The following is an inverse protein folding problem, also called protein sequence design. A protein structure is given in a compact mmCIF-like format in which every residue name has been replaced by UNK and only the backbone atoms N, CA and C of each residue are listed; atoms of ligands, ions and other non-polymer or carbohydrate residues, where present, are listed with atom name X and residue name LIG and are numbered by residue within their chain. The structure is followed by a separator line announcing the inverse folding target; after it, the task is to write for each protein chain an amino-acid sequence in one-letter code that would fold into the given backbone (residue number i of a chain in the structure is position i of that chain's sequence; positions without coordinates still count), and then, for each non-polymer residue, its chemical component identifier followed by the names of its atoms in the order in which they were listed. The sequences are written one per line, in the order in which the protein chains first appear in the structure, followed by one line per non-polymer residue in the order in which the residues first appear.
data_IF_597869386699
#
_entry.id   IF_597869386699
#
_cell.length_a   1.000
_cell.length_b   1.000
_cell.length_c   1.000
_cell.angle_alpha   90.00
_cell.angle_beta   90.00
_cell.angle_gamma   90.00
#
_symmetry.space_group_name_H-M   'P 1'
#
loop_
_entity.id
_entity.type
_entity.pdbx_description
1 polymer ?
#
# COMPACT_ATOMS: atom_id res chain seq x y z
N UNK A 1 5.68 12.72 -2.79
CA UNK A 1 6.10 13.50 -3.70
C UNK A 1 4.94 15.01 -4.05
N UNK A 2 4.33 14.88 -4.02
CA UNK A 2 3.51 16.03 -4.02
C UNK A 2 2.88 16.51 -2.48
N UNK A 3 3.21 16.24 -1.20
CA UNK A 3 3.50 16.17 -0.16
C UNK A 3 4.45 17.42 0.09
N UNK A 4 3.89 18.70 1.10
CA UNK A 4 2.29 18.85 1.74
C UNK A 4 1.66 19.78 0.99
N UNK A 5 1.96 20.25 -0.55
CA UNK A 5 1.30 20.52 -1.21
C UNK A 5 -0.02 20.44 -1.72
N UNK A 6 -0.50 18.54 -2.08
CA UNK A 6 -1.48 18.22 -2.08
C UNK A 6 -1.68 16.80 -1.44
N UNK A 7 -2.92 16.22 -1.18
CA UNK A 7 -3.40 15.07 -0.76
C UNK A 7 -3.22 13.61 -1.80
N UNK A 8 -2.79 13.86 -2.69
CA UNK A 8 -3.26 13.34 -4.63
C UNK A 8 -2.16 12.34 -4.39
N UNK A 9 -2.57 10.91 -3.85
CA UNK A 9 -1.77 9.78 -4.09
C UNK A 9 -1.22 9.86 -5.42
N UNK A 10 -0.25 9.52 -5.99
CA UNK A 10 0.84 9.42 -7.26
C UNK A 10 1.54 8.18 -7.29
N UNK A 11 0.64 7.79 -8.44
CA UNK A 11 1.65 6.11 -9.00
C UNK A 11 3.16 6.28 -9.90
N UNK A 12 3.82 5.50 -10.00
CA UNK A 12 5.24 5.43 -10.54
C UNK A 12 4.82 4.44 -11.83
N UNK A 13 5.15 4.62 -13.06
CA UNK A 13 5.17 3.35 -14.00
C UNK A 13 6.56 3.51 -14.55
N UNK A 14 7.06 2.37 -14.72
CA UNK A 14 8.15 2.47 -15.48
C UNK A 14 7.54 0.73 -17.02
N UNK A 15 8.42 1.61 -18.28
CA UNK A 15 7.68 0.41 -19.08
C UNK A 15 8.82 0.16 -19.83
N UNK A 16 9.13 -0.87 -20.26
CA UNK A 16 10.20 -1.36 -21.30
C UNK A 16 9.27 -1.03 -22.55
N UNK A 17 9.81 0.05 -23.80
CA UNK A 17 9.33 0.20 -25.16
C UNK A 17 9.86 -0.71 -25.73
N UNK A 18 9.15 -0.84 -26.78
CA UNK A 18 9.17 -1.66 -28.23
C UNK A 18 9.09 -3.18 -27.87
N UNK A 19 8.42 -3.75 -26.75
CA UNK A 19 7.92 -5.28 -26.83
C UNK A 19 6.85 -5.28 -25.65
N UNK A 20 5.71 -5.60 -26.72
CA UNK A 20 3.99 -5.66 -26.50
C UNK A 20 4.21 -6.15 -25.53
N UNK A 21 2.75 -6.31 -24.26
CA UNK A 21 2.71 -6.76 -23.05
C UNK A 21 1.42 -7.76 -23.53
N UNK A 22 1.79 -9.11 -23.50
CA UNK A 22 0.35 -10.09 -24.57
C UNK A 22 0.32 -10.75 -23.00
N UNK A 23 -0.98 -11.08 -22.04
CA UNK A 23 -1.45 -11.83 -21.28
C UNK A 23 -1.43 -13.09 -21.64
N UNK A 24 -1.80 -13.57 -22.79
CA UNK A 24 -2.24 -14.64 -23.86
C UNK A 24 -0.81 -15.47 -24.21
N UNK A 25 0.25 -14.60 -23.82
CA UNK A 25 1.17 -15.49 -24.87
C UNK A 25 1.81 -16.03 -23.54
N UNK A 26 3.24 -17.27 -24.36
CA UNK A 26 3.98 -18.26 -23.33
C UNK A 26 4.79 -17.28 -22.62
N UNK A 27 5.15 -15.85 -23.34
CA UNK A 27 6.18 -15.18 -23.31
C UNK A 27 5.42 -14.04 -22.33
N UNK A 28 4.37 -14.48 -21.91
CA UNK A 28 3.88 -12.87 -21.17
C UNK A 28 4.59 -12.60 -19.87
N UNK A 29 4.93 -11.26 -19.76
CA UNK A 29 5.97 -11.00 -18.57
C UNK A 29 5.09 -10.81 -17.91
N UNK A 30 6.09 -11.18 -16.16
CA UNK A 30 5.04 -10.48 -15.29
C UNK A 30 5.48 -9.04 -15.13
N UNK A 31 4.56 -7.99 -14.78
CA UNK A 31 4.20 -7.27 -13.93
C UNK A 31 4.52 -7.33 -12.46
N UNK A 32 5.26 -6.46 -12.20
CA UNK A 32 5.70 -6.22 -10.85
C UNK A 32 5.02 -4.68 -10.48
N UNK A 33 4.38 -5.12 -9.29
CA UNK A 33 3.42 -4.10 -8.34
C UNK A 33 3.86 -3.93 -7.56
N UNK A 34 3.98 -2.44 -7.14
CA UNK A 34 4.40 -2.16 -5.48
C UNK A 34 3.39 -1.41 -4.74
N UNK A 35 2.82 -1.06 -3.22
CA UNK A 35 2.53 -0.66 -2.75
C UNK A 35 3.03 0.21 -1.74
N UNK A 36 3.70 1.45 -1.90
CA UNK A 36 4.39 1.92 -0.83
C UNK A 36 3.20 3.57 0.21
N UNK A 37 3.39 2.76 1.64
CA UNK A 37 2.74 3.50 2.19
C UNK A 37 3.58 4.97 2.60
N UNK A 38 5.07 4.73 2.86
CA UNK A 38 5.60 5.94 3.96
C UNK A 38 6.69 6.11 2.99
N UNK A 39 7.14 7.35 3.01
CA UNK A 39 8.35 7.63 1.88
C UNK A 39 9.75 8.05 3.20
N UNK A 40 9.30 7.97 4.13
CA UNK A 40 10.42 7.90 5.15
C UNK A 40 9.88 10.23 5.70
N UNK A 41 9.19 10.69 5.54
CA UNK A 41 8.95 12.19 5.77
C UNK A 41 8.01 12.25 6.31
N UNK A 42 8.13 13.51 7.26
CA UNK A 42 7.13 13.71 7.58
C UNK A 42 6.55 15.52 7.85
N UNK A 43 5.55 16.07 7.43
CA UNK A 43 5.34 17.20 7.64
C UNK A 43 5.50 17.97 9.31
N UNK A 44 6.35 19.24 9.20
CA UNK A 44 6.55 19.41 10.17
C UNK A 44 6.29 21.09 9.90
N UNK A 45 5.63 21.83 10.76
CA UNK A 45 4.85 23.13 10.74
C UNK A 45 5.99 23.93 10.88
N UNK A 46 6.59 24.81 9.82
CA UNK A 46 6.84 26.10 9.23
C UNK A 46 8.23 25.59 8.53
N UNK A 47 8.59 24.32 8.50
CA UNK A 47 9.88 23.66 7.60
C UNK A 47 9.60 22.79 6.77
N UNK A 48 7.92 22.46 6.15
CA UNK A 48 7.76 21.38 4.93
C UNK A 48 7.86 20.08 5.19
N UNK A 49 8.24 19.36 4.45
CA UNK A 49 8.85 18.22 4.22
C UNK A 49 9.58 17.81 4.76
N UNK A 50 10.40 17.21 6.04
CA UNK A 50 11.53 16.41 6.61
C UNK A 50 11.85 15.19 7.00
N UNK A 51 12.59 14.70 6.52
CA UNK A 51 13.21 13.75 6.53
C UNK A 51 13.34 13.25 8.43
N UNK A 52 12.95 11.91 7.97
CA UNK A 52 12.95 10.86 9.70
C UNK A 52 13.70 10.09 9.62
N UNK A 53 14.07 10.27 11.17
CA UNK A 53 15.64 9.33 11.02
C UNK A 53 15.17 8.50 12.20
N UNK A 54 15.62 7.26 12.04
CA UNK A 54 15.36 6.00 13.11
C UNK A 54 17.06 5.80 13.85
N UNK A 55 16.50 5.08 15.23
CA UNK A 55 17.72 4.81 16.28
C UNK A 55 18.40 4.14 15.31
N UNK A 56 19.79 3.99 15.81
CA UNK A 56 20.63 3.04 15.48
C UNK A 56 20.71 2.07 16.83
N UNK A 57 21.59 1.10 17.08
CA UNK A 57 21.92 -0.01 17.91
C UNK A 57 22.25 0.62 18.90
N UNK A 58 23.00 1.75 19.24
CA UNK A 58 22.96 2.84 20.13
C UNK A 58 22.05 4.11 20.86
N UNK A 59 20.79 3.94 20.41
CA UNK A 59 19.87 4.86 20.32
C UNK A 59 19.90 6.26 19.99
N UNK A 60 20.55 6.74 19.10
CA UNK A 60 20.84 7.72 18.22
C UNK A 60 20.00 7.49 17.09
N UNK A 61 19.68 8.70 16.78
CA UNK A 61 19.05 9.08 15.57
C UNK A 61 19.58 9.25 14.71
N UNK A 62 20.32 8.17 13.67
CA UNK A 62 21.07 8.53 13.11
C UNK A 62 20.87 8.18 11.91
N UNK A 63 20.22 6.63 11.62
CA UNK A 63 19.55 6.26 10.41
C UNK A 63 18.35 6.64 9.52
N UNK A 64 19.17 6.86 8.20
CA UNK A 64 18.03 7.73 7.21
C UNK A 64 16.79 6.48 7.11
N UNK A 65 15.59 6.97 7.63
CA UNK A 65 14.24 6.36 7.37
C UNK A 65 14.23 6.08 5.52
N UNK A 66 14.39 7.18 5.14
CA UNK A 66 14.15 7.35 3.60
C UNK A 66 15.23 5.67 2.63
N UNK A 67 16.21 6.12 2.90
CA UNK A 67 17.59 5.42 2.56
C UNK A 67 17.07 4.01 3.19
N UNK A 68 16.46 3.74 4.53
CA UNK A 68 15.96 2.31 4.20
C UNK A 68 14.81 1.50 3.28
N UNK A 69 13.87 2.92 3.26
CA UNK A 69 12.84 2.46 2.47
C UNK A 69 13.58 2.02 0.70
N UNK A 70 14.13 3.35 0.50
CA UNK A 70 14.71 3.03 -0.59
C UNK A 70 15.26 1.87 -0.93
N UNK A 71 16.17 1.32 0.02
CA UNK A 71 16.58 0.52 -0.40
C UNK A 71 16.34 -1.58 -0.13
N UNK A 72 15.12 -1.09 0.78
CA UNK A 72 13.96 -2.27 0.64
C UNK A 72 12.81 -2.36 -0.61
N UNK A 73 12.60 -1.44 -1.19
CA UNK A 73 12.18 -1.10 -2.59
C UNK A 73 12.77 -1.45 -3.67
N UNK A 74 14.02 -0.88 -4.11
CA UNK A 74 15.10 -1.87 -4.74
C UNK A 74 15.17 -3.26 -4.61
N UNK A 75 15.62 -3.86 -3.78
CA UNK A 75 15.67 -5.32 -3.32
C UNK A 75 14.47 -5.93 -3.61
N UNK A 76 13.19 -5.78 -3.33
CA UNK A 76 11.76 -5.80 -3.61
C UNK A 76 11.62 -6.18 -5.54
N UNK A 77 12.07 -4.82 -6.10
CA UNK A 77 12.04 -4.99 -7.39
C UNK A 77 12.66 -5.17 -8.60
N UNK A 78 14.06 -5.55 -7.83
CA UNK A 78 15.30 -6.05 -8.87
C UNK A 78 14.86 -8.12 -8.12
N UNK A 79 14.87 -8.50 -7.24
CA UNK A 79 13.91 -9.90 -7.07
C UNK A 79 12.57 -10.15 -7.58
N UNK A 80 11.95 -9.13 -8.05
CA UNK A 80 10.37 -9.43 -8.05
C UNK A 80 9.54 -10.32 -6.95
N UNK A 81 10.17 -9.87 -5.34
CA UNK A 81 9.56 -10.53 -4.30
C UNK A 81 8.52 -10.28 -4.08
N UNK A 82 7.61 -11.12 -3.95
CA UNK A 82 5.81 -10.87 -3.77
C UNK A 82 5.79 -10.67 -1.97
N UNK A 83 5.47 -9.88 -1.47
CA UNK A 83 5.61 -9.42 0.13
C UNK A 83 3.97 -9.14 0.30
N UNK A 84 3.36 -9.60 1.53
CA UNK A 84 1.41 -9.33 1.95
C UNK A 84 1.93 -7.76 2.45
N UNK A 85 0.73 -7.02 2.05
CA UNK A 85 0.56 -5.79 2.07
C UNK A 85 1.69 -4.88 1.79
N UNK A 86 2.51 -5.36 0.43
CA UNK A 86 3.47 -4.37 -0.04
C UNK A 86 3.48 -4.67 -1.83
N UNK A 87 3.63 -5.88 -1.90
CA UNK A 87 3.88 -6.36 -3.62
C UNK A 87 3.32 -7.60 -4.19
N UNK A 88 2.90 -7.08 -5.36
CA UNK A 88 2.56 -8.52 -5.87
C UNK A 88 3.46 -8.42 -7.57
N UNK A 89 3.31 -10.37 -8.03
CA UNK A 89 3.53 -9.83 -9.82
C UNK A 89 2.53 -10.81 -10.16
N UNK A 90 2.24 -10.01 -11.40
CA UNK A 90 1.37 -10.77 -11.87
C UNK A 90 1.43 -10.20 -13.52
N UNK A 91 0.83 -10.98 -14.43
CA UNK A 91 0.31 -10.89 -15.86
C UNK A 91 -0.54 -10.26 -16.05
N UNK A 92 -0.68 -8.95 -16.37
CA UNK A 92 -1.52 -8.10 -17.02
C UNK A 92 -1.82 -8.18 -18.40
N UNK A 93 -2.63 -7.07 -18.86
CA UNK A 93 -2.56 -6.34 -20.21
C UNK A 93 -3.34 -5.04 -20.22
N UNK A 94 -3.92 -4.61 -21.03
CA UNK A 94 -4.30 -2.93 -21.01
C UNK A 94 -5.86 -2.66 -20.47
N UNK A 95 -6.37 -3.55 -21.06
CA UNK A 95 -7.99 -3.91 -19.84
C UNK A 95 -7.91 -4.30 -18.18
N UNK A 96 -6.52 -4.91 -17.70
CA UNK A 96 -6.55 -5.14 -16.73
C UNK A 96 -6.25 -4.24 -15.72
N UNK A 97 -6.77 -4.50 -14.07
CA UNK A 97 -6.46 -2.97 -13.18
C UNK A 97 -4.92 -3.13 -12.80
N UNK A 98 -4.44 -1.92 -13.08
CA UNK A 98 -2.90 -1.58 -12.98
C UNK A 98 -2.65 -0.88 -11.44
N UNK A 99 -3.27 -1.12 -10.42
CA UNK A 99 -3.09 -1.05 -9.34
C UNK A 99 -2.26 -2.34 -8.33
N UNK A 100 -1.78 -1.76 -7.29
CA UNK A 100 -0.96 -2.98 -6.78
C UNK A 100 -2.18 -3.48 -5.62
N UNK A 101 -3.25 -2.49 -5.22
CA UNK A 101 -3.96 -3.21 -4.24
C UNK A 101 -4.99 -4.53 -4.70
N UNK A 102 -5.17 -4.63 -6.12
CA UNK A 102 -5.72 -5.02 -7.16
C UNK A 102 -5.37 -6.81 -6.84
N UNK A 103 -3.84 -6.74 -6.89
CA UNK A 103 -3.30 -8.11 -6.77
C UNK A 103 -2.76 -8.63 -5.53
N UNK A 104 -2.02 -7.83 -4.60
CA UNK A 104 -1.13 -7.72 -3.30
C UNK A 104 -2.74 -8.38 -2.61
N UNK A 105 -1.97 -9.21 -1.90
CA UNK A 105 -2.65 -9.97 -0.45
C UNK A 105 -2.21 -9.04 0.56
N UNK A 106 -3.67 -9.32 1.09
CA UNK A 106 -3.70 -8.37 2.55
C UNK A 106 -3.10 -9.19 3.84
N UNK A 107 -2.01 -8.68 4.32
CA UNK A 107 -1.09 -8.77 5.62
C UNK A 107 -1.80 -8.70 6.75
N UNK A 108 -2.41 -9.83 7.05
CA UNK A 108 -3.00 -9.97 8.70
C UNK A 108 -2.50 -9.96 9.74
N UNK A 109 -1.05 -10.10 9.67
CA UNK A 109 -0.11 -10.32 10.75
C UNK A 109 -0.55 -8.97 11.81
N UNK A 110 -0.89 -8.11 10.94
CA UNK A 110 -0.81 -6.26 12.07
C UNK A 110 -2.02 -6.01 12.27
N UNK A 111 -3.04 -6.89 11.98
CA UNK A 111 -4.49 -6.54 12.44
C UNK A 111 -4.58 -7.20 13.99
N UNK A 112 -5.45 -6.41 14.54
CA UNK A 112 -5.86 -6.12 16.17
C UNK A 112 -6.82 -6.99 16.28
N UNK A 113 -7.89 -7.68 16.79
CA UNK A 113 -8.96 -7.62 17.65
C UNK A 113 -9.88 -6.13 16.86
N UNK A 114 -9.10 -5.17 17.43
CA UNK A 114 -9.84 -3.61 17.81
C UNK A 114 -10.12 -3.40 16.23
N UNK A 115 -9.15 -3.72 15.37
CA UNK A 115 -9.54 -2.98 13.91
C UNK A 115 -10.80 -4.06 13.01
N UNK A 116 -11.11 -5.05 13.66
CA UNK A 116 -12.43 -5.72 13.06
C UNK A 116 -13.26 -5.32 13.67
N UNK A 117 -13.34 -4.82 14.96
CA UNK A 117 -14.52 -3.93 15.85
C UNK A 117 -14.55 -2.81 15.29
N UNK A 118 -13.79 -2.02 15.20
CA UNK A 118 -13.34 -0.84 14.60
C UNK A 118 -14.62 -1.03 12.93
N UNK A 119 -14.13 -1.89 12.50
CA UNK A 119 -14.71 -1.49 10.85
C UNK A 119 -16.32 -2.44 11.49
N UNK A 120 -16.38 -3.27 12.04
CA UNK A 120 -17.57 -3.39 12.25
C UNK A 120 -18.41 -2.37 12.51
N UNK A 121 -18.07 -1.71 13.63
CA UNK A 121 -18.63 -0.56 14.28
C UNK A 121 -18.65 0.43 12.72
N UNK A 122 -18.51 0.47 12.09
CA UNK A 122 -18.52 2.15 10.96
C UNK A 122 -19.58 1.08 10.36
N UNK A 123 -19.09 -0.02 9.84
CA UNK A 123 -20.37 -0.39 9.05
C UNK A 123 -22.23 -0.33 10.02
N UNK A 124 -21.95 -0.76 10.83
CA UNK A 124 -23.53 -0.64 11.60
C UNK A 124 -23.48 0.59 11.40
N UNK A 125 -22.92 1.99 11.83
CA UNK A 125 -23.24 3.34 11.77
C UNK A 125 -23.40 3.18 10.20
N UNK A 126 -22.79 2.83 9.34
CA UNK A 126 -22.99 3.23 7.51
C UNK A 126 -24.66 2.63 7.63
N UNK A 127 -25.02 1.35 8.06
CA UNK A 127 -26.42 1.17 7.77
C UNK A 127 -27.55 1.62 8.87
N UNK A 128 -27.30 2.18 9.59
CA UNK A 128 -28.16 3.07 10.53
C UNK A 128 -28.60 4.34 9.68
N UNK A 129 -27.41 5.07 9.38
CA UNK A 129 -27.55 5.99 8.36
C UNK A 129 -28.55 6.04 7.08
N UNK A 130 -28.17 4.54 6.42
CA UNK A 130 -28.51 4.42 5.33
C UNK A 130 -30.15 3.83 5.59
N UNK A 131 -30.86 4.09 7.19
CA UNK A 131 -32.43 3.52 7.65
C UNK A 131 -32.54 1.90 7.28
N UNK A 132 -31.61 1.31 7.87
CA UNK A 132 -31.58 -0.59 7.76
C UNK A 132 -31.55 -0.42 9.31
N UNK A 133 -33.08 -0.34 9.40
CA UNK A 133 -33.85 -1.06 10.62
C UNK A 133 -33.11 -2.30 10.93
N UNK A 134 -32.56 -2.89 12.03
CA UNK A 134 -32.12 -4.13 12.81
C UNK A 134 -33.33 -4.78 13.60
N UNK A 135 -34.17 -5.36 12.87
CA UNK A 135 -35.40 -6.05 13.74
C UNK A 135 -34.49 -7.52 15.00
N UNK A 136 -34.29 -6.70 16.09
CA UNK A 136 -34.09 -7.67 17.13
C UNK A 136 -35.22 -8.67 17.10
N UNK A 137 -35.03 -9.73 16.42
CA UNK A 137 -35.85 -11.41 16.72
C UNK A 137 -35.44 -11.45 18.05
N UNK A 138 -36.26 -10.91 18.90
CA UNK A 138 -35.94 -11.54 20.08
C UNK A 138 -36.66 -12.73 20.49
N UNK A 139 -35.83 -13.62 20.62
CA UNK A 139 -36.14 -14.54 21.00
C UNK A 139 -36.21 -15.23 22.19
N UNK A 140 -37.70 -15.29 22.70
CA UNK A 140 -38.50 -16.17 23.88
C UNK A 140 -36.88 -17.20 24.09
#
# INVERSE_FOLDING_TARGET
MFYPGSSVCACCMLFTLGKPHVKSDSIARSTFFGYCKDDGFIKKKNLGRVEQFIKDEKGNFTISKWQRIRDEWLDLFERKAVVDGKSAVEKVNANDEWLCEAYMKTDYTKLTADDFQRTLNNYLSYLVKEGHVYETNGGV
#
